data_IF_547550674019
#
_entry.id   IF_547550674019
#
_cell.length_a   1.000
_cell.length_b   1.000
_cell.length_c   1.000
_cell.angle_alpha   90.00
_cell.angle_beta   90.00
_cell.angle_gamma   90.00
#
_symmetry.space_group_name_H-M   'P 1'
#
loop_
_entity.id
_entity.type
_entity.pdbx_description
1 polymer ?
#
# COMPACT_ATOMS: atom_id res chain seq x y z
N UNK A 1 19.13 -25.95 3.55
CA UNK A 1 18.82 -25.65 2.21
C UNK A 1 19.98 -24.21 1.87
N UNK A 2 20.52 -24.48 1.04
CA UNK A 2 21.68 -23.57 0.82
C UNK A 2 20.42 -22.08 0.01
N UNK A 3 20.80 -20.97 0.59
CA UNK A 3 19.83 -19.39 -0.02
C UNK A 3 20.17 -19.54 -1.42
N UNK A 4 21.53 -19.62 -2.20
CA UNK A 4 21.98 -19.17 -3.15
C UNK A 4 21.09 -20.03 -4.13
N UNK A 5 20.24 -21.60 -3.50
CA UNK A 5 20.03 -22.34 -4.73
C UNK A 5 18.27 -21.73 -4.70
N UNK A 6 18.24 -21.50 -3.31
CA UNK A 6 16.73 -21.58 -3.79
C UNK A 6 16.26 -19.93 -4.31
N UNK A 7 17.08 -19.03 -4.43
CA UNK A 7 17.25 -17.97 -5.05
C UNK A 7 17.07 -18.05 -6.94
N UNK A 8 18.07 -18.57 -6.74
CA UNK A 8 18.66 -18.94 -8.50
C UNK A 8 17.33 -19.47 -9.08
N UNK A 9 16.70 -20.70 -8.29
CA UNK A 9 15.72 -21.76 -8.61
C UNK A 9 14.18 -20.75 -8.92
N UNK A 10 14.15 -20.24 -7.96
CA UNK A 10 13.01 -19.17 -8.06
C UNK A 10 13.18 -18.01 -8.91
N UNK A 11 14.17 -17.52 -9.33
CA UNK A 11 14.47 -16.70 -10.44
C UNK A 11 14.18 -17.33 -11.81
N UNK A 12 14.69 -18.72 -12.25
CA UNK A 12 14.60 -19.41 -12.91
C UNK A 12 13.09 -19.31 -13.77
N UNK A 13 12.95 -20.17 -12.42
CA UNK A 13 10.88 -20.14 -12.76
C UNK A 13 9.76 -19.21 -12.59
N UNK A 14 10.23 -17.62 -12.50
CA UNK A 14 9.82 -16.70 -12.29
C UNK A 14 9.92 -15.53 -13.83
N UNK A 15 10.76 -16.02 -14.40
CA UNK A 15 10.52 -15.50 -15.50
C UNK A 15 9.08 -15.94 -16.67
N UNK A 16 8.98 -17.07 -16.76
CA UNK A 16 7.87 -17.30 -17.35
C UNK A 16 6.32 -16.50 -16.91
N UNK A 17 6.20 -15.99 -15.78
CA UNK A 17 5.22 -15.19 -15.18
C UNK A 17 5.38 -13.49 -15.63
N UNK A 18 6.51 -13.04 -15.92
CA UNK A 18 6.80 -11.90 -16.41
C UNK A 18 6.84 -11.59 -17.26
N UNK A 19 6.43 -12.27 -18.11
CA UNK A 19 6.14 -12.19 -19.69
C UNK A 19 4.58 -11.90 -19.90
N UNK A 20 4.25 -11.72 -18.98
CA UNK A 20 2.36 -11.74 -18.56
C UNK A 20 1.87 -10.24 -17.90
N UNK A 21 2.75 -10.05 -16.85
CA UNK A 21 2.82 -9.08 -15.71
C UNK A 21 2.54 -7.80 -16.46
N UNK A 22 3.50 -7.93 -17.97
CA UNK A 22 4.02 -6.35 -18.38
C UNK A 22 2.82 -6.02 -18.85
N UNK A 23 2.00 -6.64 -19.58
CA UNK A 23 0.25 -6.30 -19.98
C UNK A 23 -0.60 -5.97 -18.90
N UNK A 24 -0.25 -6.60 -17.85
CA UNK A 24 -1.40 -5.89 -16.77
C UNK A 24 -0.98 -4.56 -16.06
N UNK A 25 -1.01 -3.38 -16.72
CA UNK A 25 -0.88 -2.08 -16.32
C UNK A 25 -1.20 -2.33 -14.93
N UNK A 26 -0.51 -2.41 -13.47
CA UNK A 26 -1.48 -2.35 -11.81
C UNK A 26 -1.60 -1.25 -12.25
N UNK A 27 -2.67 -0.27 -12.84
CA UNK A 27 -3.27 0.93 -11.99
C UNK A 27 -3.95 0.57 -11.14
N UNK A 28 -3.64 0.68 -10.10
CA UNK A 28 -4.36 0.91 -9.02
C UNK A 28 -5.18 1.67 -8.85
N UNK A 29 -6.36 1.84 -9.23
CA UNK A 29 -7.39 2.46 -8.70
C UNK A 29 -7.39 2.89 -7.36
N UNK A 30 -6.88 3.87 -6.52
CA UNK A 30 -7.44 4.23 -5.58
C UNK A 30 -8.81 4.44 -5.33
N UNK A 31 -9.57 3.46 -5.67
CA UNK A 31 -11.08 3.43 -5.55
C UNK A 31 -11.19 3.34 -3.67
N UNK A 32 -11.97 4.54 -3.12
CA UNK A 32 -11.50 4.63 -1.65
C UNK A 32 -12.08 3.23 -0.47
N UNK A 33 -11.38 2.68 -0.35
CA UNK A 33 -11.61 1.17 0.35
C UNK A 33 -11.57 1.86 1.53
N UNK A 34 -12.38 2.45 2.39
CA UNK A 34 -12.04 2.65 4.05
C UNK A 34 -12.32 1.44 4.73
N UNK A 35 -10.76 2.02 5.40
CA UNK A 35 -10.07 0.95 5.48
C UNK A 35 -10.75 0.30 6.76
N UNK A 36 -11.17 -1.17 6.89
CA UNK A 36 -12.20 -2.23 7.45
C UNK A 36 -11.42 -2.14 9.15
N UNK A 37 -9.80 -1.12 9.14
CA UNK A 37 -9.95 -1.53 10.46
C UNK A 37 -9.48 -0.04 10.72
N UNK A 38 -10.97 0.47 11.16
CA UNK A 38 -11.21 1.67 11.74
C UNK A 38 -10.09 2.03 13.09
N UNK A 39 -9.76 3.36 13.46
CA UNK A 39 -9.45 3.72 14.74
C UNK A 39 -9.90 3.65 15.70
N UNK A 40 -9.51 2.83 16.65
CA UNK A 40 -10.02 2.44 17.71
C UNK A 40 -9.67 3.55 19.44
N UNK A 41 -8.64 4.48 18.76
CA UNK A 41 -8.45 5.39 20.07
C UNK A 41 -9.75 6.68 19.94
N UNK A 42 -9.94 6.68 21.36
CA UNK A 42 -10.71 7.92 21.84
C UNK A 42 -10.65 9.44 21.86
N UNK A 43 -9.24 9.33 20.97
CA UNK A 43 -8.62 10.87 20.15
C UNK A 43 -8.08 10.49 19.17
N UNK A 44 -8.35 11.88 18.51
CA UNK A 44 -8.01 12.10 17.42
C UNK A 44 -6.16 12.12 16.91
N UNK A 45 -6.22 11.32 15.82
CA UNK A 45 -4.48 11.65 15.78
C UNK A 45 -4.02 12.65 15.28
N UNK A 46 -2.58 13.01 15.40
CA UNK A 46 -2.22 14.79 15.46
C UNK A 46 -2.21 15.22 13.63
N UNK A 47 -2.31 16.47 13.33
CA UNK A 47 -2.27 16.97 11.90
C UNK A 47 -1.43 16.61 11.70
N UNK A 48 -0.60 16.10 11.67
CA UNK A 48 1.03 16.07 11.24
C UNK A 48 1.33 14.29 10.83
N UNK A 49 0.38 13.62 11.41
CA UNK A 49 0.43 12.28 11.86
C UNK A 49 0.61 11.03 10.05
N UNK A 50 -0.10 11.85 9.60
CA UNK A 50 -0.32 11.31 8.04
C UNK A 50 0.57 11.88 6.71
N UNK A 51 1.29 13.13 7.30
CA UNK A 51 1.53 13.92 6.06
C UNK A 51 2.41 13.22 5.08
N UNK A 52 2.64 12.06 4.99
CA UNK A 52 3.56 10.94 4.09
C UNK A 52 2.19 10.20 3.47
N UNK A 53 1.09 10.08 3.59
CA UNK A 53 -0.05 9.43 2.91
C UNK A 53 -0.91 10.57 2.03
N UNK A 54 -1.70 11.17 3.32
CA UNK A 54 -2.41 12.54 2.99
C UNK A 54 -2.08 14.06 2.57
N UNK A 55 -0.66 14.11 2.71
CA UNK A 55 0.34 15.18 2.02
C UNK A 55 0.45 16.50 3.40
N UNK A 56 0.83 17.49 3.01
CA UNK A 56 1.44 18.20 3.66
C UNK A 56 0.44 19.28 4.33
N UNK A 57 -0.60 19.20 3.88
CA UNK A 57 -2.18 20.55 3.83
C UNK A 57 -2.57 19.48 5.06
N UNK A 58 -3.15 20.16 5.88
CA UNK A 58 -3.81 19.93 6.93
C UNK A 58 -5.11 19.27 6.89
N UNK A 59 -5.68 20.03 5.94
CA UNK A 59 -7.18 19.56 5.57
C UNK A 59 -7.37 18.25 5.04
N UNK A 60 -6.35 17.87 4.27
CA UNK A 60 -6.30 16.51 3.63
C UNK A 60 -5.75 15.55 4.53
N UNK A 61 -5.02 15.73 5.88
CA UNK A 61 -4.71 15.14 6.83
C UNK A 61 -5.96 14.51 7.44
N UNK A 62 -7.02 15.37 7.32
CA UNK A 62 -8.31 15.38 8.01
C UNK A 62 -8.88 14.72 7.04
N UNK A 63 -9.06 14.97 6.10
CA UNK A 63 -10.00 14.00 4.71
C UNK A 63 -9.26 12.12 5.06
N UNK A 64 -7.97 11.96 5.15
CA UNK A 64 -7.52 10.88 5.39
C UNK A 64 -8.14 10.04 6.77
N UNK A 65 -8.00 10.96 7.58
CA UNK A 65 -8.59 10.99 8.69
C UNK A 65 -10.21 10.24 8.83
N UNK A 66 -11.15 10.69 8.21
CA UNK A 66 -12.37 10.84 7.94
C UNK A 66 -12.67 9.64 7.23
N UNK A 67 -11.78 9.59 5.97
CA UNK A 67 -11.62 8.35 4.83
C UNK A 67 -11.28 6.64 5.66
N UNK A 68 -10.26 6.77 6.43
CA UNK A 68 -9.51 5.51 7.31
C UNK A 68 -10.18 5.28 8.21
N UNK A 69 -11.06 6.14 8.97
CA UNK A 69 -11.45 6.16 10.19
C UNK A 69 -12.74 5.91 10.71
#
# INVERSE_FOLDING_TARGET
MKRRNFIRNTAVSGMALTGLAGALGFSVSEAGVSNSAKFKLKYAPSLRTFSEHAGKDPIDNIKFIADQG
#
